data_IF_216571664906
#
_entry.id   IF_216571664906
#
_cell.length_a   1.000
_cell.length_b   1.000
_cell.length_c   1.000
_cell.angle_alpha   90.00
_cell.angle_beta   90.00
_cell.angle_gamma   90.00
#
_symmetry.space_group_name_H-M   'P 1'
#
loop_
_entity.id
_entity.type
_entity.pdbx_description
1 polymer ?
#
# COMPACT_ATOMS: atom_id res chain seq x y z
N UNK A 1 -10.80 -12.89 -27.88
CA UNK A 1 -11.02 -12.47 -26.47
C UNK A 1 -12.55 -11.62 -26.91
N UNK A 2 -13.41 -11.34 -25.86
CA UNK A 2 -14.61 -10.62 -26.68
C UNK A 2 -13.82 -9.91 -25.74
N UNK A 3 -14.92 -8.31 -25.85
CA UNK A 3 -14.64 -7.00 -25.30
C UNK A 3 -15.18 -6.90 -24.28
N UNK A 4 -15.77 -8.01 -23.63
CA UNK A 4 -16.43 -8.30 -22.01
C UNK A 4 -15.74 -9.02 -21.26
N UNK A 5 -15.37 -10.00 -21.89
CA UNK A 5 -14.01 -10.78 -21.02
C UNK A 5 -12.70 -9.98 -20.42
N UNK A 6 -12.34 -9.11 -21.51
CA UNK A 6 -11.69 -7.77 -21.30
C UNK A 6 -11.91 -7.29 -20.38
N UNK A 7 -13.35 -6.95 -20.05
CA UNK A 7 -13.46 -5.31 -19.01
C UNK A 7 -13.62 -6.15 -17.77
N UNK A 8 -14.16 -7.37 -18.13
CA UNK A 8 -14.16 -8.30 -16.76
C UNK A 8 -12.82 -8.79 -15.61
N UNK A 9 -11.88 -8.99 -16.41
CA UNK A 9 -10.91 -8.92 -16.07
C UNK A 9 -10.11 -7.66 -15.56
N UNK A 10 -10.05 -6.78 -16.03
CA UNK A 10 -9.28 -5.41 -16.03
C UNK A 10 -10.28 -4.60 -14.60
N UNK A 11 -11.64 -5.05 -14.55
CA UNK A 11 -12.66 -4.90 -13.26
C UNK A 11 -12.42 -5.83 -12.07
N UNK A 12 -11.66 -6.87 -12.41
CA UNK A 12 -11.38 -8.05 -11.60
C UNK A 12 -10.17 -7.41 -10.65
N UNK A 13 -8.89 -6.86 -11.39
CA UNK A 13 -7.95 -6.33 -10.73
C UNK A 13 -8.01 -4.94 -9.96
N UNK A 14 -9.34 -4.15 -10.05
CA UNK A 14 -9.91 -3.28 -9.21
C UNK A 14 -10.60 -3.75 -7.85
N UNK A 15 -11.17 -4.81 -8.07
CA UNK A 15 -12.26 -5.26 -7.05
C UNK A 15 -10.59 -6.46 -6.04
N UNK A 16 -9.50 -6.60 -7.06
CA UNK A 16 -8.41 -7.69 -6.07
C UNK A 16 -8.03 -6.26 -5.31
N UNK A 17 -7.43 -4.92 -5.95
CA UNK A 17 -6.94 -3.54 -5.03
C UNK A 17 -7.98 -3.35 -3.93
N UNK A 18 -9.12 -2.92 -4.33
CA UNK A 18 -10.39 -2.67 -3.29
C UNK A 18 -10.35 -3.44 -2.09
N UNK A 19 -9.96 -4.93 -2.37
CA UNK A 19 -10.14 -5.87 -1.45
C UNK A 19 -9.12 -5.85 -0.24
N UNK A 20 -7.56 -5.78 -0.93
CA UNK A 20 -5.81 -5.71 -0.23
C UNK A 20 -6.54 -4.32 0.28
N UNK A 21 -6.65 -3.46 0.39
CA UNK A 21 -6.58 -2.17 0.83
C UNK A 21 -7.32 -2.57 1.78
N UNK A 22 -9.04 -2.98 1.77
CA UNK A 22 -9.20 -3.40 3.02
C UNK A 22 -9.43 -4.31 3.99
N UNK A 23 -8.29 -5.61 3.45
CA UNK A 23 -7.49 -6.43 4.45
C UNK A 23 -6.38 -5.63 5.28
N UNK A 24 -5.79 -4.64 4.80
CA UNK A 24 -4.57 -4.12 5.22
C UNK A 24 -5.11 -3.50 6.21
N UNK A 25 -6.18 -2.62 5.82
CA UNK A 25 -7.03 -1.38 7.08
C UNK A 25 -7.74 -2.12 8.05
N UNK A 26 -7.90 -3.50 7.86
CA UNK A 26 -8.42 -4.34 9.24
C UNK A 26 -7.29 -5.09 10.00
N UNK A 27 -6.18 -5.42 9.54
CA UNK A 27 -5.12 -5.98 10.25
C UNK A 27 -3.87 -5.44 10.47
N UNK A 28 -3.77 -4.24 9.61
CA UNK A 28 -2.41 -3.36 9.86
C UNK A 28 -2.71 -1.68 9.73
N UNK A 29 -3.43 -1.53 11.02
CA UNK A 29 -3.74 -0.15 11.46
C UNK A 29 -2.27 0.94 11.27
N UNK A 30 -1.33 0.33 11.16
CA UNK A 30 -0.11 1.40 10.58
C UNK A 30 0.61 1.31 9.50
N UNK A 31 -0.34 0.93 8.54
CA UNK A 31 -0.73 0.62 6.90
C UNK A 31 -0.90 1.74 6.37
N UNK A 32 -1.23 3.18 6.06
CA UNK A 32 -1.41 4.21 5.78
C UNK A 32 -1.74 4.30 4.57
N UNK A 33 -2.82 3.86 3.94
CA UNK A 33 -3.04 3.78 2.44
C UNK A 33 -3.48 5.62 1.72
N UNK A 34 -2.77 5.32 0.99
CA UNK A 34 -2.85 7.32 0.00
C UNK A 34 -4.35 6.73 -0.35
N UNK A 35 -4.90 8.17 -0.20
CA UNK A 35 -6.89 8.25 -0.69
C UNK A 35 -6.54 9.50 -1.40
N UNK A 36 -6.91 9.42 -3.12
CA UNK A 36 -7.96 8.00 -3.31
C UNK A 36 -7.38 7.39 -4.12
N UNK A 37 -7.89 5.46 -3.99
CA UNK A 37 -7.62 4.92 -4.75
C UNK A 37 -8.16 4.29 -5.85
N UNK A 38 -8.60 4.71 -6.69
CA UNK A 38 -9.46 4.27 -7.64
C UNK A 38 -8.95 3.58 -8.95
N UNK A 39 -7.88 2.79 -8.41
CA UNK A 39 -7.54 2.39 -9.84
C UNK A 39 -7.03 0.64 -8.96
N UNK A 40 -6.34 -0.20 -10.01
CA UNK A 40 -5.22 -1.34 -9.27
C UNK A 40 -4.10 -1.11 -9.22
N UNK A 41 -3.81 -0.02 -8.56
CA UNK A 41 -2.46 0.35 -7.92
C UNK A 41 -2.82 1.16 -6.49
N UNK A 42 -2.44 0.28 -5.58
CA UNK A 42 -2.24 0.82 -4.25
C UNK A 42 -0.99 2.02 -3.76
N UNK A 43 -0.67 3.11 -3.15
CA UNK A 43 0.24 3.47 -2.48
C UNK A 43 -0.29 3.18 -1.05
N UNK A 44 1.21 3.35 -0.44
CA UNK A 44 0.70 3.28 1.14
C UNK A 44 2.58 3.86 2.22
N UNK A 45 2.49 4.16 2.90
CA UNK A 45 3.17 4.35 3.83
C UNK A 45 3.05 4.26 5.04
N UNK A 46 3.91 3.38 6.15
CA UNK A 46 3.84 2.81 7.20
C UNK A 46 4.32 3.76 8.48
N UNK A 47 3.03 4.36 9.36
CA UNK A 47 3.32 5.09 10.33
C UNK A 47 2.35 4.73 11.38
N UNK A 48 2.94 5.48 12.52
CA UNK A 48 1.98 5.29 13.98
C UNK A 48 1.26 6.46 14.29
N UNK A 49 0.24 6.43 15.03
CA UNK A 49 -0.12 7.46 14.77
C UNK A 49 1.06 8.57 16.08
N UNK A 50 0.62 9.48 15.55
CA UNK A 50 1.59 10.95 15.68
C UNK A 50 3.28 10.80 15.46
N UNK A 51 3.34 9.96 14.83
CA UNK A 51 4.56 9.84 13.59
C UNK A 51 4.69 10.97 12.88
N UNK A 52 6.13 11.57 12.70
CA UNK A 52 6.62 12.99 11.94
C UNK A 52 6.60 11.98 10.35
N UNK A 53 6.43 12.95 9.41
CA UNK A 53 6.77 12.62 7.89
C UNK A 53 8.29 12.00 7.76
N UNK A 54 9.29 12.51 8.14
CA UNK A 54 10.75 11.48 8.45
C UNK A 54 10.58 10.49 9.26
N UNK A 55 9.80 10.19 10.59
CA UNK A 55 9.59 8.60 10.54
C UNK A 55 8.95 8.17 9.86
N UNK A 56 7.95 8.81 9.76
CA UNK A 56 7.46 7.31 8.93
C UNK A 56 7.80 7.52 7.54
N UNK A 57 8.65 8.25 6.63
CA UNK A 57 9.61 7.36 5.55
C UNK A 57 10.53 6.43 6.04
N UNK A 58 11.20 6.38 7.27
CA UNK A 58 11.99 5.66 7.75
C UNK A 58 11.70 4.28 8.09
N UNK A 59 10.19 4.28 8.74
CA UNK A 59 9.53 2.78 8.81
C UNK A 59 9.04 2.32 7.38
N UNK A 60 8.86 3.21 6.46
CA UNK A 60 7.97 2.83 5.43
C UNK A 60 9.60 1.77 3.83
N UNK A 61 10.31 3.06 4.56
CA UNK A 61 11.58 2.43 3.43
C UNK A 61 12.02 1.03 4.30
N UNK A 62 12.24 0.66 5.73
CA UNK A 62 12.59 -0.26 6.34
C UNK A 62 11.64 -1.18 5.61
N UNK A 63 10.08 -1.33 5.88
CA UNK A 63 9.05 -2.32 5.03
C UNK A 63 9.59 -2.45 3.94
N UNK A 64 9.55 -1.83 3.34
CA UNK A 64 10.16 -2.08 1.66
C UNK A 64 11.30 -2.58 1.46
N UNK A 65 12.83 -2.30 2.01
CA UNK A 65 13.63 -2.98 2.37
C UNK A 65 13.85 -4.34 2.49
N UNK A 66 12.89 -4.99 3.53
CA UNK A 66 12.56 -5.90 3.91
C UNK A 66 11.77 -6.78 2.91
N UNK A 67 10.44 -6.39 2.13
CA UNK A 67 9.79 -7.00 1.14
C UNK A 67 10.49 -7.08 -0.02
N UNK A 68 11.10 -5.83 -0.87
CA UNK A 68 11.96 -6.42 -1.75
C UNK A 68 13.08 -7.90 -1.51
N UNK A 69 13.68 -7.55 -0.51
CA UNK A 69 14.76 -9.10 -0.09
C UNK A 69 13.74 -10.28 -0.22
N UNK A 70 12.22 -10.05 0.13
CA UNK A 70 11.80 -11.59 -0.06
C UNK A 70 11.48 -11.82 -1.51
N UNK A 71 11.34 -13.39 -1.46
CA UNK A 71 11.00 -13.95 -2.89
C UNK A 71 9.52 -13.57 -3.17
N UNK A 72 8.95 -13.55 -1.85
CA UNK A 72 7.46 -14.00 -2.12
C UNK A 72 6.75 -12.67 -2.90
N UNK A 73 6.84 -11.73 -2.85
CA UNK A 73 6.20 -10.22 -3.48
C UNK A 73 7.13 -9.43 -3.78
N UNK A 74 6.47 -8.65 -5.01
CA UNK A 74 7.15 -8.06 -5.49
C UNK A 74 6.34 -6.49 -5.63
N UNK A 75 6.85 -5.69 -4.99
CA UNK A 75 6.31 -4.02 -5.07
C UNK A 75 7.61 -3.31 -5.47
N UNK A 76 7.00 -1.76 -5.52
CA UNK A 76 7.83 -0.53 -6.31
C UNK A 76 7.74 0.22 -5.20
N UNK A 77 9.01 1.66 -5.18
CA UNK A 77 8.97 2.47 -4.26
C UNK A 77 8.11 3.97 -5.21
N UNK A 78 7.14 4.61 -4.82
CA UNK A 78 7.20 5.74 -5.13
C UNK A 78 8.09 7.21 -4.36
N UNK A 79 8.02 8.20 -4.79
CA UNK A 79 8.55 9.13 -4.14
C UNK A 79 7.67 10.51 -4.60
N UNK A 80 7.04 11.65 -3.65
CA UNK A 80 6.17 12.59 -3.87
C UNK A 80 6.80 13.83 -3.33
N UNK A 81 7.28 14.69 -3.81
CA UNK A 81 7.35 16.07 -3.22
C UNK A 81 6.84 16.42 -2.83
N UNK A 82 7.07 17.31 -1.71
CA UNK A 82 6.23 18.23 -0.91
C UNK A 82 5.41 19.57 -1.43
N UNK A 83 6.86 20.08 -2.12
CA UNK A 83 6.72 21.03 -3.12
C UNK A 83 5.31 20.78 -4.18
N UNK A 84 5.60 19.63 -4.52
CA UNK A 84 4.40 19.59 -5.65
C UNK A 84 2.88 19.01 -5.09
N UNK A 85 3.13 18.20 -4.36
CA UNK A 85 1.80 17.68 -3.78
C UNK A 85 1.21 17.85 -2.51
N UNK A 86 1.70 19.56 -2.14
CA UNK A 86 1.65 19.66 -0.56
C UNK A 86 0.37 19.25 -0.18
N UNK A 87 -0.78 19.57 -0.70
CA UNK A 87 -2.53 19.45 -0.46
C UNK A 87 -2.54 17.87 0.03
N UNK A 88 -2.03 16.89 -1.11
CA UNK A 88 -2.55 15.70 -1.11
C UNK A 88 -1.25 15.09 -0.10
N UNK A 89 -0.18 15.36 0.25
CA UNK A 89 0.85 14.66 1.81
C UNK A 89 0.15 15.40 2.74
N UNK A 90 0.03 16.84 3.07
CA UNK A 90 -1.08 17.02 4.19
C UNK A 90 -1.98 16.48 4.39
N UNK A 91 -2.97 15.96 3.67
CA UNK A 91 -3.92 15.38 3.97
C UNK A 91 -3.72 13.66 4.43
N UNK A 92 -2.32 13.00 3.81
CA UNK A 92 -1.85 12.24 3.91
C UNK A 92 -1.47 12.21 5.36
N UNK A 93 -0.61 12.75 5.65
CA UNK A 93 0.19 12.97 7.16
C UNK A 93 -1.22 13.11 8.50
N UNK A 94 -2.03 14.32 8.13
CA UNK A 94 -3.01 14.09 9.09
C UNK A 94 -3.93 13.30 9.27
N UNK A 95 -4.43 12.05 8.86
CA UNK A 95 -4.75 10.66 8.89
C UNK A 95 -3.97 9.91 9.76
N UNK A 96 -2.52 10.27 10.14
CA UNK A 96 -2.33 9.57 11.07
C UNK A 96 -1.00 10.95 12.39
N UNK A 97 -2.55 11.70 12.82
CA UNK A 97 -1.59 12.84 13.58
C UNK A 97 -0.31 13.13 13.43
N UNK A 98 0.05 13.19 12.49
CA UNK A 98 1.71 13.54 12.26
C UNK A 98 2.32 14.86 11.75
N UNK A 99 3.04 15.12 11.91
CA UNK A 99 3.79 16.97 11.10
C UNK A 99 4.39 16.48 10.07
N UNK A 100 4.97 17.49 9.13
CA UNK A 100 5.67 17.58 7.99
C UNK A 100 6.68 18.14 8.21
N UNK A 101 7.91 17.23 8.11
CA UNK A 101 9.22 17.80 8.73
C UNK A 101 10.29 16.98 7.90
N UNK A 102 9.58 16.84 6.61
CA UNK A 102 10.19 15.80 5.49
C UNK A 102 9.87 17.33 4.35
N UNK A 103 11.10 16.79 3.24
CA UNK A 103 10.54 17.60 2.09
C UNK A 103 9.96 16.15 0.75
N UNK A 104 10.25 15.30 1.44
CA UNK A 104 9.34 14.08 0.66
C UNK A 104 8.34 13.29 1.23
N UNK A 105 7.62 12.67 0.51
CA UNK A 105 6.60 11.25 0.86
C UNK A 105 7.32 9.78 0.42
N UNK A 106 7.06 8.98 0.96
CA UNK A 106 8.07 7.76 0.95
C UNK A 106 6.55 6.65 0.48
N UNK A 107 6.26 6.37 -0.51
CA UNK A 107 5.49 5.28 -0.60
C UNK A 107 5.38 3.99 -1.16
N UNK A 108 5.11 2.97 -0.40
CA UNK A 108 5.60 1.41 -0.90
C UNK A 108 4.27 1.21 -2.32
N UNK A 109 4.36 0.85 -3.29
CA UNK A 109 3.48 0.97 -4.36
C UNK A 109 3.36 -0.53 -5.06
N UNK A 110 2.10 -0.92 -4.46
CA UNK A 110 1.70 -2.67 -4.83
C UNK A 110 0.84 -1.97 -6.47
N UNK A 111 1.32 -2.67 -7.73
CA UNK A 111 0.19 -2.76 -9.06
C UNK A 111 -0.58 -4.46 -8.85
N UNK A 112 -1.96 -4.04 -8.95
CA UNK A 112 -2.60 -5.03 -9.37
C UNK A 112 -3.17 -5.81 -10.80
N UNK A 113 -2.24 -6.73 -10.79
CA UNK A 113 -2.37 -7.11 -12.72
C UNK A 113 -2.89 -8.32 -12.95
N UNK A 114 -2.72 -8.97 -11.43
CA UNK A 114 -3.21 -10.26 -11.33
C UNK A 114 -5.35 -10.46 -11.10
N UNK A 115 -6.11 -11.07 -12.14
CA UNK A 115 -7.14 -11.11 -11.37
C UNK A 115 -7.63 -11.86 -10.71
N UNK A 116 -6.98 -12.79 -10.47
CA UNK A 116 -6.89 -14.10 -9.68
C UNK A 116 -6.89 -13.74 -7.82
N UNK A 117 -6.54 -12.63 -8.01
CA UNK A 117 -6.43 -11.81 -6.85
C UNK A 117 -7.60 -11.58 -6.08
N UNK A 118 -8.95 -11.52 -6.73
CA UNK A 118 -10.02 -11.56 -6.55
C UNK A 118 -10.71 -12.82 -6.20
N UNK A 119 -9.96 -13.95 -6.23
CA UNK A 119 -11.02 -14.91 -6.39
C UNK A 119 -11.04 -15.08 -5.00
N UNK A 120 -12.31 -15.98 -4.16
CA UNK A 120 -12.22 -16.56 -2.83
C UNK A 120 -11.49 -16.80 -2.38
N UNK A 121 -10.91 -18.21 -2.81
CA UNK A 121 -9.97 -19.18 -2.40
C UNK A 121 -8.51 -18.63 -2.50
N UNK A 122 -8.24 -18.58 -3.84
CA UNK A 122 -7.03 -18.30 -4.19
C UNK A 122 -6.37 -17.20 -3.54
N UNK A 123 -7.13 -15.63 -4.16
CA UNK A 123 -6.79 -14.46 -3.81
C UNK A 123 -7.15 -14.11 -2.41
N UNK A 124 -7.61 -14.61 -1.49
CA UNK A 124 -7.45 -14.39 -0.63
C UNK A 124 -6.96 -14.51 0.63
N UNK A 125 -5.87 -16.34 0.08
CA UNK A 125 -5.16 -16.41 0.63
C UNK A 125 -4.18 -16.00 0.47
N UNK A 126 -3.34 -15.54 -0.91
CA UNK A 126 -2.25 -14.49 -1.31
C UNK A 126 -2.52 -13.50 -0.27
N UNK A 127 -3.76 -12.65 -0.28
CA UNK A 127 -3.96 -11.36 0.49
C UNK A 127 -3.39 -11.63 2.31
N UNK A 128 -4.35 -12.70 2.52
CA UNK A 128 -3.56 -13.45 3.73
C UNK A 128 -2.26 -13.41 3.97
N UNK A 129 -1.12 -14.12 2.89
CA UNK A 129 0.34 -14.30 3.63
C UNK A 129 0.92 -13.02 3.14
N UNK A 130 0.39 -12.15 2.23
CA UNK A 130 0.76 -10.54 2.13
C UNK A 130 0.96 -10.16 3.00
N UNK A 131 -0.69 -9.75 4.18
CA UNK A 131 -0.58 -9.26 5.50
C UNK A 131 0.13 -9.82 6.42
N UNK A 132 0.49 -10.87 6.53
CA UNK A 132 1.13 -12.03 7.61
C UNK A 132 2.77 -11.67 7.18
N UNK A 133 3.02 -11.78 6.01
CA UNK A 133 4.22 -11.01 6.13
C UNK A 133 5.10 -10.27 6.51
N UNK A 134 4.39 -8.83 5.94
CA UNK A 134 4.21 -7.16 6.03
C UNK A 134 4.53 -7.00 8.31
N UNK A 135 3.43 -7.76 8.12
CA UNK A 135 3.17 -7.91 9.51
C UNK A 135 4.49 -8.70 10.34
N UNK A 136 4.80 -9.51 10.29
CA UNK A 136 5.96 -9.80 10.76
C UNK A 136 6.99 -9.37 10.63
N UNK A 137 7.48 -8.61 9.50
CA UNK A 137 8.84 -7.48 9.42
C UNK A 137 8.11 -6.64 9.95
N UNK A 138 7.46 -5.54 10.38
CA UNK A 138 6.91 -4.26 11.19
C UNK A 138 7.27 -4.90 12.57
N UNK A 139 6.73 -5.69 13.28
CA UNK A 139 7.20 -6.31 14.76
C UNK A 139 8.32 -6.53 14.88
N UNK A 140 9.30 -6.83 13.75
CA UNK A 140 10.91 -7.06 14.22
C UNK A 140 11.69 -5.68 13.73
N UNK A 141 11.02 -4.61 13.33
CA UNK A 141 11.59 -3.26 13.20
C UNK A 141 12.47 -3.22 14.29
#
# INVERSE_FOLDING_TARGET
FASEDFAHIIANTFLACRDFKKDLKASCPWVRALDPSDTNILCFSVADNGDSLSVANQKTLKLFEKIVASPNFAVSKTVLHVSEYRALITKHVKSFAGSIDDEKLFLIRCVFMNPFLNEPDIGAQLRAEFVDEITGFYNNF
#
